data_IF_621093475237
#
_entry.id   IF_621093475237
#
_cell.length_a   1.000
_cell.length_b   1.000
_cell.length_c   1.000
_cell.angle_alpha   90.00
_cell.angle_beta   90.00
_cell.angle_gamma   90.00
#
_symmetry.space_group_name_H-M   'P 1'
#
loop_
_entity.id
_entity.type
_entity.pdbx_description
1 polymer ?
#
# COMPACT_ATOMS: atom_id res chain seq x y z
N UNK A 1 -35.34 -6.18 3.60
CA UNK A 1 -33.83 -5.87 4.81
C UNK A 1 -34.33 -4.38 4.96
N UNK A 2 -34.86 -3.64 5.97
CA UNK A 2 -35.30 -2.22 6.13
C UNK A 2 -34.56 -2.14 6.65
N UNK A 3 -33.56 -0.19 6.45
CA UNK A 3 -32.73 0.33 6.89
C UNK A 3 -32.17 0.48 8.27
N UNK A 4 -33.10 0.59 9.07
CA UNK A 4 -32.89 0.50 10.66
C UNK A 4 -32.76 -0.75 11.04
N UNK A 5 -33.24 -2.02 9.93
CA UNK A 5 -32.25 -3.33 10.86
C UNK A 5 -30.95 -3.60 10.17
N UNK A 6 -29.95 -2.88 9.09
CA UNK A 6 -28.87 -2.69 8.78
C UNK A 6 -28.28 -2.11 9.33
N UNK A 7 -28.74 -1.03 10.38
CA UNK A 7 -28.58 -0.36 10.96
C UNK A 7 -27.74 -0.69 12.73
N UNK A 8 -28.56 -1.95 12.88
CA UNK A 8 -28.54 -2.26 14.43
C UNK A 8 -27.80 -3.59 14.07
N UNK A 9 -27.39 -4.08 13.05
CA UNK A 9 -26.42 -4.60 12.69
C UNK A 9 -24.84 -4.18 12.72
N UNK A 10 -24.53 -3.13 11.69
CA UNK A 10 -23.86 -2.47 11.83
C UNK A 10 -23.71 -1.72 13.24
N UNK A 11 -24.25 -1.59 13.70
CA UNK A 11 -23.58 -0.83 15.32
C UNK A 11 -23.04 -2.30 16.17
N UNK A 12 -23.27 -3.39 16.22
CA UNK A 12 -23.24 -4.53 16.67
C UNK A 12 -21.99 -5.40 16.21
N UNK A 13 -21.96 -5.06 14.85
CA UNK A 13 -20.44 -5.49 14.40
C UNK A 13 -19.62 -4.88 14.20
N UNK A 14 -19.90 -3.22 14.70
CA UNK A 14 -18.73 -2.23 14.64
C UNK A 14 -18.20 -1.78 16.31
N UNK A 15 -19.35 -2.46 16.86
CA UNK A 15 -19.30 -2.22 18.34
C UNK A 15 -18.10 -2.57 19.29
N UNK A 16 -17.32 -3.52 18.58
CA UNK A 16 -15.92 -3.96 19.51
C UNK A 16 -14.95 -2.77 18.92
N UNK A 17 -15.08 -1.92 17.61
CA UNK A 17 -14.26 -1.18 16.99
C UNK A 17 -14.76 -0.28 17.54
N UNK A 18 -15.54 0.38 18.04
CA UNK A 18 -15.99 2.01 18.43
C UNK A 18 -15.01 2.42 19.38
N UNK A 19 -14.91 1.53 20.22
CA UNK A 19 -14.00 1.68 21.66
C UNK A 19 -12.65 1.87 21.47
N UNK A 20 -11.95 1.54 20.08
CA UNK A 20 -10.59 1.55 19.53
C UNK A 20 -10.58 2.59 18.51
N UNK A 21 -11.84 3.13 17.64
CA UNK A 21 -11.86 4.39 16.68
C UNK A 21 -12.11 4.91 17.17
N UNK A 22 -11.90 6.50 16.52
CA UNK A 22 -12.84 7.71 16.73
C UNK A 22 -13.97 7.28 16.45
N UNK A 23 -14.91 8.14 17.05
CA UNK A 23 -16.86 8.49 16.59
C UNK A 23 -16.75 8.73 15.18
N UNK A 24 -15.91 8.97 14.30
CA UNK A 24 -16.06 9.41 12.89
C UNK A 24 -17.06 8.25 12.42
N UNK A 25 -18.24 8.17 12.19
CA UNK A 25 -19.06 7.50 11.14
C UNK A 25 -18.47 7.81 9.40
N UNK A 26 -18.10 8.56 9.54
CA UNK A 26 -17.50 9.41 8.15
C UNK A 26 -16.18 9.84 8.80
N UNK A 27 -14.62 9.33 7.90
CA UNK A 27 -13.81 10.36 7.49
C UNK A 27 -14.01 12.16 7.28
N UNK A 28 -13.70 12.89 8.14
CA UNK A 28 -13.03 14.04 7.91
C UNK A 28 -12.65 14.60 6.41
N UNK A 29 -13.43 15.45 5.80
CA UNK A 29 -13.01 15.63 4.63
C UNK A 29 -11.62 16.09 4.68
N UNK A 30 -10.72 16.83 5.05
CA UNK A 30 -9.34 17.45 5.41
C UNK A 30 -8.63 15.90 6.15
N UNK A 31 -8.70 14.80 6.38
CA UNK A 31 -8.17 13.16 6.40
C UNK A 31 -8.32 12.67 5.49
N UNK A 32 -8.89 12.72 4.40
CA UNK A 32 -8.82 12.37 2.70
C UNK A 32 -7.98 12.49 1.93
N UNK A 33 -7.58 10.96 1.77
CA UNK A 33 -5.56 11.64 1.24
C UNK A 33 -5.92 10.96 0.15
N UNK A 34 -6.29 11.43 -1.08
CA UNK A 34 -5.77 10.90 -2.69
C UNK A 34 -4.45 10.47 -2.98
N UNK A 35 -3.12 10.61 -2.27
CA UNK A 35 -2.17 10.03 -2.63
C UNK A 35 -2.06 8.71 -1.30
N UNK A 36 -2.28 8.87 -0.37
CA UNK A 36 -2.55 7.68 0.63
C UNK A 36 -3.48 6.63 -0.21
N UNK A 37 -4.31 7.00 -0.88
CA UNK A 37 -4.77 5.85 -1.82
C UNK A 37 -4.76 5.20 -2.57
N UNK A 38 -3.78 6.37 -3.48
CA UNK A 38 -3.14 5.69 -5.21
C UNK A 38 -1.70 4.50 -4.08
N UNK A 39 -1.25 5.36 -3.27
CA UNK A 39 0.35 4.40 -2.09
C UNK A 39 -0.28 3.16 -2.29
N UNK A 40 -1.49 2.62 -1.43
CA UNK A 40 -1.92 1.75 -0.83
C UNK A 40 -2.24 0.88 -1.84
N UNK A 41 -3.12 1.27 -2.72
CA UNK A 41 -3.76 0.32 -3.36
C UNK A 41 -3.31 0.60 -4.87
N UNK A 42 -2.87 1.23 -4.92
CA UNK A 42 -2.46 1.81 -6.17
C UNK A 42 -3.70 1.97 -7.60
N UNK A 43 -3.69 2.22 -9.03
CA UNK A 43 -4.94 2.38 -9.84
C UNK A 43 -5.62 1.13 -9.73
N UNK A 44 -6.87 0.66 -8.84
CA UNK A 44 -7.53 -0.46 -9.49
C UNK A 44 -8.29 -0.35 -10.49
N UNK A 45 -7.93 0.07 -11.99
CA UNK A 45 -8.40 -0.10 -12.85
C UNK A 45 -6.87 -0.59 -13.83
N UNK A 46 -6.22 -0.57 -13.03
CA UNK A 46 -4.78 -0.92 -14.23
C UNK A 46 -4.08 -2.12 -13.38
N UNK A 47 -4.07 -3.37 -13.99
CA UNK A 47 -3.03 -4.33 -13.69
C UNK A 47 -1.88 -4.10 -13.81
N UNK A 48 -0.45 -3.92 -12.62
CA UNK A 48 0.57 -3.67 -13.31
C UNK A 48 1.67 -5.34 -12.99
N UNK A 49 2.00 -6.39 -14.15
CA UNK A 49 2.19 -7.53 -13.57
C UNK A 49 3.78 -7.43 -13.01
N UNK A 50 3.54 -8.23 -11.97
CA UNK A 50 5.20 -8.21 -11.31
C UNK A 50 5.45 -9.89 -11.19
N UNK A 51 6.43 -10.13 -12.23
CA UNK A 51 7.07 -11.25 -12.49
C UNK A 51 7.93 -11.53 -11.28
N UNK A 52 7.77 -12.74 -11.50
CA UNK A 52 8.45 -13.70 -9.96
C UNK A 52 10.19 -13.82 -10.18
N UNK A 53 10.89 -13.33 -11.46
CA UNK A 53 12.27 -12.92 -11.55
C UNK A 53 12.94 -11.53 -11.37
N UNK A 54 12.19 -10.59 -11.10
CA UNK A 54 12.05 -9.42 -10.38
C UNK A 54 12.06 -9.91 -8.84
N UNK A 55 12.13 -10.57 -8.37
CA UNK A 55 12.11 -10.95 -6.70
C UNK A 55 13.89 -11.30 -6.36
N UNK A 56 14.40 -10.63 -6.83
CA UNK A 56 16.34 -11.15 -6.33
C UNK A 56 16.23 -10.97 -4.86
N UNK A 57 17.45 -11.35 -4.94
CA UNK A 57 17.74 -11.72 -3.08
C UNK A 57 17.84 -10.20 -3.00
N UNK A 58 18.28 -9.30 -3.72
CA UNK A 58 19.08 -7.75 -3.16
C UNK A 58 17.51 -7.13 -3.08
N UNK A 59 16.44 -7.44 -3.72
CA UNK A 59 15.65 -6.48 -3.76
C UNK A 59 14.50 -7.10 -2.73
N UNK A 60 14.73 -8.39 -2.51
CA UNK A 60 14.09 -8.36 -1.07
C UNK A 60 14.29 -8.26 -0.01
N UNK A 61 15.92 -8.22 0.37
CA UNK A 61 17.19 -7.57 0.97
C UNK A 61 16.53 -5.97 1.22
N UNK A 62 16.23 -4.87 0.59
CA UNK A 62 16.10 -3.42 0.47
C UNK A 62 14.72 -3.23 0.76
N UNK A 63 14.01 -4.23 0.02
CA UNK A 63 12.65 -3.92 0.29
C UNK A 63 12.17 -4.49 1.73
N UNK A 64 12.79 -5.56 2.46
CA UNK A 64 12.66 -5.40 3.75
C UNK A 64 12.95 -4.66 4.75
N UNK A 65 14.01 -3.94 4.56
CA UNK A 65 14.80 -2.81 5.00
C UNK A 65 14.03 -1.72 4.99
N UNK A 66 13.71 -1.28 4.44
CA UNK A 66 12.68 -0.18 3.76
C UNK A 66 11.63 0.08 4.77
N UNK A 67 10.63 -1.38 4.63
CA UNK A 67 9.43 -1.78 5.35
C UNK A 67 9.55 -1.93 6.65
N UNK A 68 10.69 -2.43 7.17
CA UNK A 68 10.96 -2.83 8.75
C UNK A 68 11.20 -1.47 9.34
N UNK A 69 12.30 -0.50 8.94
CA UNK A 69 12.04 0.84 9.21
C UNK A 69 11.73 1.73 9.07
N UNK A 70 10.55 2.08 8.03
CA UNK A 70 10.31 2.73 7.44
C UNK A 70 10.78 3.89 6.85
N UNK A 71 11.85 3.58 6.16
CA UNK A 71 12.86 4.74 5.81
C UNK A 71 12.17 4.64 4.81
N UNK A 72 11.54 5.37 4.16
CA UNK A 72 11.27 5.49 2.42
C UNK A 72 12.42 6.14 1.69
N UNK A 73 13.03 6.59 2.30
CA UNK A 73 14.01 7.55 1.84
C UNK A 73 15.01 6.95 0.79
N UNK A 74 15.00 5.57 0.93
CA UNK A 74 15.65 4.21 0.62
C UNK A 74 14.70 3.79 -0.47
N UNK A 75 13.90 4.25 -0.72
CA UNK A 75 12.56 3.56 -2.51
C UNK A 75 13.91 4.18 -3.62
N UNK A 76 14.49 5.09 -3.93
CA UNK A 76 15.48 4.97 -5.32
C UNK A 76 16.28 3.99 -5.04
N UNK A 77 17.15 3.37 -4.05
CA UNK A 77 17.72 2.30 -3.94
C UNK A 77 17.44 0.86 -4.38
N UNK A 78 15.68 0.98 -4.19
CA UNK A 78 14.86 0.09 -4.24
C UNK A 78 14.46 -0.26 -5.96
N UNK A 79 14.87 1.09 -6.54
CA UNK A 79 14.45 1.20 -8.14
C UNK A 79 15.77 0.46 -8.56
N UNK A 80 16.78 1.01 -8.28
CA UNK A 80 18.00 0.64 -8.76
C UNK A 80 18.07 -0.86 -8.88
N UNK A 81 18.28 -1.40 -7.27
CA UNK A 81 17.78 -3.01 -7.76
C UNK A 81 16.85 -3.73 -8.10
N UNK A 82 15.51 -3.15 -8.69
CA UNK A 82 14.94 -3.43 -10.02
C UNK A 82 15.34 -3.42 -10.33
N UNK A 83 15.91 -2.41 -11.35
CA UNK A 83 16.37 -2.00 -12.61
C UNK A 83 17.33 -3.72 -13.03
N UNK A 84 18.24 -3.34 -11.96
CA UNK A 84 19.35 -4.53 -11.97
C UNK A 84 18.56 -6.03 -12.16
N UNK A 85 17.62 -6.47 -11.72
CA UNK A 85 17.15 -7.72 -11.88
C UNK A 85 16.67 -7.34 -12.95
N UNK A 86 16.49 -6.53 -14.18
CA UNK A 86 16.01 -6.68 -15.24
C UNK A 86 14.19 -6.41 -15.30
N UNK A 87 13.74 -5.08 -14.14
CA UNK A 87 12.70 -4.82 -14.46
C UNK A 87 12.54 -3.68 -15.70
N UNK A 88 11.72 -3.55 -16.14
CA UNK A 88 11.81 -2.71 -17.57
C UNK A 88 10.47 -2.45 -17.35
N UNK A 89 9.67 -2.11 -16.12
CA UNK A 89 8.39 -1.57 -15.81
C UNK A 89 8.47 0.26 -15.76
N UNK A 90 8.52 1.02 -16.42
CA UNK A 90 8.37 2.41 -16.33
C UNK A 90 7.87 2.93 -14.96
N UNK A 91 6.43 2.50 -14.34
CA UNK A 91 5.68 2.88 -13.75
C UNK A 91 6.06 2.22 -12.22
N UNK A 92 6.94 1.40 -11.94
CA UNK A 92 7.22 0.63 -10.87
C UNK A 92 8.55 1.46 -11.12
N UNK A 93 10.04 1.98 -11.66
CA UNK A 93 10.92 2.48 -11.34
C UNK A 93 10.62 3.90 -11.74
N UNK A 94 9.52 4.55 -11.61
CA UNK A 94 8.98 6.29 -11.56
C UNK A 94 8.35 6.20 -10.16
N UNK A 95 7.55 5.39 -9.76
CA UNK A 95 7.32 5.08 -8.29
C UNK A 95 8.40 5.16 -7.13
N UNK A 96 9.47 4.31 -7.40
CA UNK A 96 10.53 4.24 -6.60
C UNK A 96 11.21 5.19 -6.41
N UNK A 97 11.43 6.15 -7.71
CA UNK A 97 12.67 7.75 -8.14
C UNK A 97 11.51 8.62 -7.72
N UNK A 98 10.84 9.06 -8.05
CA UNK A 98 9.95 10.19 -8.40
C UNK A 98 8.98 10.32 -7.50
N UNK A 99 8.51 9.13 -6.69
CA UNK A 99 7.69 9.91 -5.96
C UNK A 99 8.06 10.38 -4.63
N UNK A 100 7.78 11.05 -4.47
CA UNK A 100 8.06 11.80 -2.50
C UNK A 100 8.47 10.64 -1.84
N UNK A 101 8.93 10.53 -0.28
CA UNK A 101 9.44 9.79 0.51
C UNK A 101 8.22 9.91 0.96
N UNK A 102 7.98 11.30 1.66
CA UNK A 102 6.70 11.61 2.43
C UNK A 102 5.21 10.56 1.81
N UNK A 103 5.04 10.25 0.64
CA UNK A 103 4.01 10.31 -0.28
C UNK A 103 3.88 8.29 -0.15
N UNK A 104 5.04 7.68 0.75
CA UNK A 104 5.07 6.51 0.85
C UNK A 104 4.57 6.34 1.97
N UNK A 105 3.91 4.69 2.17
CA UNK A 105 3.35 4.52 3.44
C UNK A 105 3.62 2.88 3.98
N UNK A 106 3.25 2.58 4.93
CA UNK A 106 3.23 1.00 4.94
C UNK A 106 1.94 0.85 4.46
N UNK A 107 1.82 -0.30 3.11
CA UNK A 107 1.15 -0.45 2.61
C UNK A 107 1.56 0.08 1.17
N UNK A 108 2.53 0.63 0.73
CA UNK A 108 3.08 1.16 -1.09
C UNK A 108 3.08 -0.72 -1.67
N UNK A 109 2.61 -0.02 -2.40
CA UNK A 109 1.56 -1.14 -3.76
C UNK A 109 3.22 -1.65 -3.78
N UNK A 110 4.13 -0.62 -3.99
CA UNK A 110 5.49 -1.65 -4.84
C UNK A 110 6.03 -2.54 -3.73
N UNK A 111 6.49 -2.20 -2.76
CA UNK A 111 7.04 -3.10 -1.30
C UNK A 111 5.88 -4.04 -0.90
N UNK A 112 3.96 -4.19 -1.54
CA UNK A 112 3.88 -4.68 -1.14
C UNK A 112 3.69 -6.16 -2.18
N UNK A 113 3.77 -5.75 -3.12
CA UNK A 113 4.26 -6.55 -4.57
C UNK A 113 5.26 -7.85 -4.32
N UNK A 114 6.41 -6.74 -3.83
CA UNK A 114 7.52 -7.46 -3.71
C UNK A 114 7.50 -8.56 -2.76
N UNK A 115 7.19 -8.00 -1.28
CA UNK A 115 7.12 -8.76 -0.04
C UNK A 115 6.12 -9.69 0.00
N UNK A 116 5.23 -9.59 -1.22
CA UNK A 116 3.75 -10.47 -1.47
C UNK A 116 3.14 -9.79 0.11
N UNK A 117 2.72 -9.06 0.64
CA UNK A 117 1.72 -8.91 1.28
C UNK A 117 0.25 -7.99 0.78
N UNK A 118 -0.54 -8.25 1.34
CA UNK A 118 -1.73 -8.01 0.82
C UNK A 118 -2.19 -8.53 -0.16
N UNK A 119 -1.82 -10.02 -0.78
CA UNK A 119 -2.56 -10.55 -1.52
C UNK A 119 -3.32 -11.77 -1.26
N UNK A 120 -3.52 -11.76 -0.35
CA UNK A 120 -4.86 -12.49 0.33
C UNK A 120 -5.94 -11.46 1.63
N UNK A 121 -6.02 -10.34 1.00
CA UNK A 121 -7.46 -9.92 0.92
C UNK A 121 -8.39 -10.04 0.37
N UNK A 122 -9.08 -10.99 0.21
CA UNK A 122 -9.98 -11.63 -0.04
C UNK A 122 -11.09 -11.76 0.68
#
# INVERSE_FOLDING_TARGET
MGDDEWRGLAALVYLPFMLQTPPFRWVPRELHSTALLREVYYNPYRFVPFPAAWRTSDVLGVARAVYDSNDFGQMPVLGDALEDAGCDSAEILNHCRHAPAESHARGCWVLDRILKRGQNRG
#
